data_IF_734213822359
#
_entry.id   IF_734213822359
#
_cell.length_a   1.000
_cell.length_b   1.000
_cell.length_c   1.000
_cell.angle_alpha   90.00
_cell.angle_beta   90.00
_cell.angle_gamma   90.00
#
_symmetry.space_group_name_H-M   'P 1'
#
loop_
_entity.id
_entity.type
_entity.pdbx_description
1 polymer ?
#
# COMPACT_ATOMS: atom_id res chain seq x y z
N UNK A 1 -4.60 -27.34 7.66
CA UNK A 1 -6.29 -27.16 6.47
C UNK A 1 -6.45 -27.99 5.63
N UNK A 2 -5.17 -28.47 5.06
CA UNK A 2 -5.48 -30.42 3.93
C UNK A 2 -5.85 -31.35 4.72
N UNK A 3 -5.54 -31.35 6.29
CA UNK A 3 -5.99 -32.55 6.77
C UNK A 3 -7.44 -32.52 7.37
N UNK A 4 -7.90 -31.27 7.52
CA UNK A 4 -9.34 -30.63 7.97
C UNK A 4 -10.67 -31.26 6.70
N UNK A 5 -9.50 -30.77 5.26
CA UNK A 5 -10.47 -31.75 4.02
C UNK A 5 -10.78 -32.63 4.39
N UNK A 6 -9.42 -33.52 3.75
CA UNK A 6 -9.14 -34.87 4.15
C UNK A 6 -10.61 -35.76 5.14
N UNK A 7 -10.12 -35.28 6.38
CA UNK A 7 -11.25 -35.16 7.62
C UNK A 7 -11.57 -34.01 8.24
N UNK A 8 -12.87 -33.97 8.52
CA UNK A 8 -13.62 -33.00 10.02
C UNK A 8 -13.27 -33.08 11.03
N UNK A 9 -12.80 -34.33 11.46
CA UNK A 9 -13.01 -34.64 12.81
C UNK A 9 -13.91 -36.06 13.06
N UNK A 10 -14.95 -35.53 12.41
CA UNK A 10 -16.18 -37.00 12.60
C UNK A 10 -16.03 -37.92 11.59
N UNK A 11 -14.88 -38.28 10.74
CA UNK A 11 -14.30 -38.63 9.73
C UNK A 11 -15.08 -38.81 8.24
N UNK A 12 -15.61 -37.24 7.78
CA UNK A 12 -15.87 -36.93 6.94
C UNK A 12 -15.26 -36.37 6.00
N UNK A 13 -14.97 -36.42 4.52
CA UNK A 13 -13.83 -36.06 3.69
C UNK A 13 -14.65 -34.67 3.31
N UNK A 14 -14.02 -34.03 2.58
CA UNK A 14 -15.01 -32.33 1.83
C UNK A 14 -15.91 -31.94 2.63
N UNK A 15 -16.13 -31.74 3.95
CA UNK A 15 -16.35 -30.55 4.72
C UNK A 15 -16.51 -29.18 4.61
N UNK A 16 -17.24 -28.66 3.62
CA UNK A 16 -16.79 -27.33 3.48
C UNK A 16 -16.65 -25.96 4.37
N UNK A 17 -17.57 -26.49 5.61
CA UNK A 17 -18.02 -25.59 6.55
C UNK A 17 -17.20 -25.89 7.43
N UNK A 18 -16.62 -27.22 7.46
CA UNK A 18 -15.44 -27.37 8.51
C UNK A 18 -13.79 -27.07 7.83
N UNK A 19 -13.64 -26.76 7.23
CA UNK A 19 -12.24 -26.21 6.30
C UNK A 19 -12.23 -24.71 6.47
N UNK A 20 -13.75 -23.99 6.09
CA UNK A 20 -13.57 -22.86 6.26
C UNK A 20 -13.51 -21.78 7.91
N UNK A 21 -13.90 -23.06 9.09
CA UNK A 21 -14.19 -22.77 10.28
C UNK A 21 -12.59 -23.01 10.94
N UNK A 22 -11.60 -23.93 10.47
CA UNK A 22 -10.25 -24.04 10.49
C UNK A 22 -9.77 -22.96 10.24
N UNK A 23 -9.96 -22.79 8.99
CA UNK A 23 -9.53 -20.82 8.39
C UNK A 23 -9.46 -19.92 9.15
N UNK A 24 -10.83 -19.48 9.77
CA UNK A 24 -11.03 -18.67 10.32
C UNK A 24 -10.61 -18.73 11.76
N UNK A 25 -10.48 -20.10 11.79
CA UNK A 25 -10.25 -20.32 13.51
C UNK A 25 -8.63 -20.49 13.64
N UNK A 26 -8.02 -20.46 12.56
CA UNK A 26 -6.41 -20.85 12.56
C UNK A 26 -5.40 -19.38 12.78
N UNK A 27 -4.69 -20.02 13.96
CA UNK A 27 -3.54 -19.11 14.83
C UNK A 27 -3.57 -17.82 13.87
N UNK A 28 -2.64 -18.00 13.31
CA UNK A 28 -2.22 -17.59 12.01
C UNK A 28 -2.81 -15.98 11.44
N UNK A 29 -4.58 -17.03 11.17
CA UNK A 29 -5.20 -15.72 10.89
C UNK A 29 -6.20 -15.17 11.86
N UNK A 30 -6.16 -15.25 13.32
CA UNK A 30 -6.09 -14.78 14.19
C UNK A 30 -5.49 -13.52 14.93
N UNK A 31 -3.85 -13.90 14.81
CA UNK A 31 -3.33 -13.41 14.93
C UNK A 31 -2.13 -12.48 14.70
N UNK A 32 -2.41 -11.19 14.43
CA UNK A 32 -1.24 -10.43 13.80
C UNK A 32 0.38 -10.70 13.92
N UNK A 33 1.88 -11.70 13.21
CA UNK A 33 2.17 -11.86 13.54
C UNK A 33 2.99 -9.96 13.96
N UNK A 34 3.75 -10.37 15.24
CA UNK A 34 4.27 -9.62 16.16
C UNK A 34 5.95 -9.15 15.88
N UNK A 35 6.51 -10.52 14.97
CA UNK A 35 8.08 -10.64 14.83
C UNK A 35 8.04 -9.09 13.43
N UNK A 36 9.40 -8.37 14.22
CA UNK A 36 9.70 -7.59 13.42
C UNK A 36 10.52 -8.06 11.93
N UNK A 37 10.75 -9.53 11.93
CA UNK A 37 10.95 -10.26 11.03
C UNK A 37 9.90 -10.61 9.67
N UNK A 38 8.76 -10.19 10.08
CA UNK A 38 7.41 -10.18 9.38
C UNK A 38 7.04 -9.46 8.81
N UNK A 39 6.42 -9.49 7.35
CA UNK A 39 6.01 -8.91 6.22
C UNK A 39 6.59 -8.34 5.00
N UNK A 40 6.29 -7.63 3.94
CA UNK A 40 6.70 -7.55 2.72
C UNK A 40 6.24 -6.09 2.79
N UNK A 41 7.26 -5.16 2.11
CA UNK A 41 7.16 -3.81 1.61
C UNK A 41 5.81 -4.22 0.29
N UNK A 42 5.25 -3.26 0.43
CA UNK A 42 3.83 -2.56 -0.26
C UNK A 42 4.84 -2.67 -1.69
N UNK A 43 4.61 -3.50 -2.76
CA UNK A 43 4.64 -2.86 -3.93
C UNK A 43 4.28 -1.76 -4.78
N UNK A 44 5.32 -0.77 -5.55
CA UNK A 44 4.89 0.41 -5.88
C UNK A 44 3.30 0.69 -6.79
N UNK A 45 3.09 -0.87 -7.51
CA UNK A 45 1.74 -0.84 -8.41
C UNK A 45 0.65 -1.22 -7.22
N UNK A 46 0.26 -1.39 -6.55
CA UNK A 46 -0.12 -1.94 -5.32
C UNK A 46 -0.39 -0.79 -4.46
N UNK A 47 0.69 0.23 -4.02
CA UNK A 47 0.77 1.27 -2.87
C UNK A 47 -0.58 2.31 -4.44
N UNK A 48 -0.08 2.11 -5.60
CA UNK A 48 -0.76 3.29 -6.54
C UNK A 48 -2.19 2.94 -6.65
N UNK A 49 -2.40 1.46 -6.82
CA UNK A 49 -3.87 1.20 -7.15
C UNK A 49 -4.70 1.23 -5.73
N UNK A 50 -3.92 1.29 -4.74
CA UNK A 50 -4.39 1.50 -3.44
C UNK A 50 -5.12 3.08 -3.42
N UNK A 51 -3.90 4.04 -3.44
CA UNK A 51 -4.70 5.40 -3.72
C UNK A 51 -5.73 5.64 -4.94
N UNK A 52 -5.40 5.04 -6.03
CA UNK A 52 -6.99 5.43 -7.20
C UNK A 52 -8.32 4.74 -6.00
N UNK A 53 -8.26 3.70 -5.70
CA UNK A 53 -8.99 2.88 -4.90
C UNK A 53 -9.53 3.55 -3.66
N UNK A 54 -9.10 4.34 -2.64
CA UNK A 54 -9.03 5.48 -1.72
C UNK A 54 -9.56 6.79 -2.42
N UNK A 55 -9.62 7.25 -3.33
CA UNK A 55 -10.21 8.35 -4.16
C UNK A 55 -11.21 7.89 -5.09
N UNK A 56 -11.97 6.65 -4.97
CA UNK A 56 -12.45 6.39 -6.09
C UNK A 56 -12.68 6.62 -7.83
N UNK A 57 -11.24 6.66 -8.43
CA UNK A 57 -10.65 6.32 -9.49
C UNK A 57 -11.95 5.91 -10.51
N UNK A 58 -12.13 4.88 -10.10
CA UNK A 58 -12.59 3.82 -11.47
C UNK A 58 -13.88 4.53 -11.34
N UNK A 59 -14.55 4.99 -10.02
CA UNK A 59 -16.17 5.29 -9.93
C UNK A 59 -16.24 6.89 -10.66
N UNK A 60 -15.34 7.45 -10.86
CA UNK A 60 -15.38 8.94 -11.37
C UNK A 60 -14.77 9.01 -12.68
N UNK A 61 -13.87 7.74 -13.24
CA UNK A 61 -13.50 7.15 -14.13
C UNK A 61 -13.73 6.07 -14.73
N UNK A 62 -15.18 5.53 -15.14
CA UNK A 62 -15.00 4.30 -15.55
C UNK A 62 -14.12 3.53 -16.84
N UNK A 63 -14.15 4.51 -17.51
CA UNK A 63 -13.05 3.82 -18.62
C UNK A 63 -11.64 4.24 -18.49
N UNK A 64 -10.99 4.56 -17.21
CA UNK A 64 -9.52 4.84 -17.14
C UNK A 64 -9.13 3.37 -17.52
N UNK A 65 -8.64 3.56 -18.03
CA UNK A 65 -7.18 2.25 -18.40
C UNK A 65 -5.71 2.97 -18.08
N UNK A 66 -5.10 1.99 -17.10
CA UNK A 66 -4.12 2.35 -17.14
C UNK A 66 -2.70 2.11 -17.97
N UNK A 67 -2.70 2.92 -19.33
CA UNK A 67 -1.82 3.27 -19.69
C UNK A 67 -0.68 4.35 -19.77
N UNK A 68 0.55 4.14 -19.43
CA UNK A 68 1.21 4.86 -19.47
C UNK A 68 2.58 4.39 -20.39
N UNK A 69 3.64 5.80 -20.73
CA UNK A 69 5.24 5.32 -21.36
C UNK A 69 6.23 5.32 -20.02
N UNK A 70 7.09 4.45 -19.88
CA UNK A 70 8.01 3.77 -19.27
C UNK A 70 8.33 5.03 -18.23
N UNK A 71 8.58 6.48 -19.27
CA UNK A 71 8.80 7.65 -18.43
C UNK A 71 7.92 7.87 -17.64
N UNK A 72 6.39 7.51 -17.31
CA UNK A 72 5.88 8.35 -16.30
C UNK A 72 5.47 7.65 -15.06
N UNK A 73 5.46 6.12 -15.31
CA UNK A 73 5.35 5.14 -14.06
C UNK A 73 6.47 3.88 -13.65
N UNK A 74 6.87 3.68 -14.45
CA UNK A 74 8.10 3.11 -14.90
C UNK A 74 9.37 3.66 -14.20
N UNK A 75 9.68 5.10 -14.76
CA UNK A 75 10.74 5.29 -13.84
C UNK A 75 10.92 5.44 -12.94
N UNK A 76 9.77 5.92 -12.29
CA UNK A 76 9.94 6.40 -11.04
C UNK A 76 9.83 5.71 -9.71
N UNK A 77 8.80 4.27 -10.48
CA UNK A 77 8.52 3.14 -9.09
C UNK A 77 9.07 2.01 -9.40
N UNK A 78 10.20 1.67 -10.49
CA UNK A 78 10.96 0.24 -10.77
C UNK A 78 10.36 -0.75 -10.96
N UNK A 79 8.90 -0.32 -11.22
CA UNK A 79 8.03 -1.88 -11.40
C UNK A 79 6.83 -1.21 -12.24
N UNK A 80 5.86 -1.87 -13.62
CA UNK A 80 4.83 -1.45 -14.04
C UNK A 80 4.11 -2.40 -14.19
N UNK A 81 2.82 -3.01 -14.77
CA UNK A 81 2.31 -3.91 -15.32
C UNK A 81 2.54 -4.32 -16.64
N UNK A 82 2.82 -5.40 -16.68
CA UNK A 82 3.06 -5.88 -17.75
C UNK A 82 4.88 -5.85 -18.46
N UNK A 83 5.73 -4.78 -17.69
CA UNK A 83 6.50 -4.65 -17.93
C UNK A 83 7.73 -5.18 -17.41
N UNK A 84 7.91 -6.31 -17.31
CA UNK A 84 8.94 -7.10 -16.62
C UNK A 84 9.81 -6.76 -17.23
N UNK A 85 11.13 -6.56 -16.41
CA UNK A 85 12.47 -6.90 -17.05
C UNK A 85 13.78 -8.22 -17.11
N UNK A 86 12.86 -9.29 -16.70
CA UNK A 86 13.41 -10.48 -16.89
C UNK A 86 12.40 -11.63 -16.59
N UNK A 87 12.59 -12.58 -16.81
CA UNK A 87 11.75 -14.22 -16.89
C UNK A 87 11.77 -14.21 -15.40
N UNK A 88 12.47 -13.50 -14.13
CA UNK A 88 12.11 -13.85 -12.84
C UNK A 88 10.94 -12.36 -12.75
N UNK A 89 10.48 -12.07 -13.13
CA UNK A 89 9.81 -10.63 -12.98
C UNK A 89 10.85 -9.63 -12.72
N UNK A 90 10.40 -8.23 -11.93
CA UNK A 90 10.91 -7.67 -11.06
C UNK A 90 12.27 -7.59 -10.37
N UNK A 91 12.04 -8.14 -9.57
CA UNK A 91 13.01 -8.68 -8.01
C UNK A 91 12.79 -10.68 -8.09
N UNK A 92 14.18 -10.97 -7.75
CA UNK A 92 14.70 -11.85 -7.65
C UNK A 92 14.05 -12.23 -5.74
N UNK A 93 13.76 -13.77 -5.48
CA UNK A 93 12.75 -14.08 -4.64
C UNK A 93 13.90 -14.73 -3.36
N UNK A 94 15.67 -14.38 -3.72
CA UNK A 94 16.26 -14.55 -2.80
C UNK A 94 16.91 -13.14 -2.40
N UNK A 95 16.79 -12.19 -2.97
CA UNK A 95 17.26 -10.98 -2.34
C UNK A 95 17.63 -10.21 -1.08
N UNK A 96 18.73 -9.95 -0.40
CA UNK A 96 18.45 -9.48 0.81
C UNK A 96 19.13 -8.39 1.11
N UNK A 97 18.42 -7.78 1.36
CA UNK A 97 18.43 -6.06 1.26
C UNK A 97 20.03 -5.93 1.92
N UNK A 98 20.67 -5.05 2.47
CA UNK A 98 21.99 -4.62 2.88
C UNK A 98 21.95 -4.01 4.24
N UNK A 99 22.38 -4.42 5.26
CA UNK A 99 22.20 -4.26 6.85
C UNK A 99 21.69 -5.37 7.08
N UNK A 100 20.50 -4.36 8.34
CA UNK A 100 19.75 -5.73 9.36
C UNK A 100 19.18 -6.89 8.86
N UNK A 101 18.33 -6.52 7.60
CA UNK A 101 17.96 -7.55 6.52
C UNK A 101 19.10 -8.86 6.40
N UNK A 102 19.90 -8.48 5.85
CA UNK A 102 20.46 -9.38 5.25
C UNK A 102 21.44 -10.29 6.80
N UNK A 103 21.76 -9.87 7.14
CA UNK A 103 22.48 -9.84 8.64
C UNK A 103 21.85 -10.68 9.38
N UNK A 104 20.67 -11.18 9.65
CA UNK A 104 19.54 -11.60 10.05
C UNK A 104 19.58 -13.00 9.30
N UNK A 105 20.07 -13.07 7.73
CA UNK A 105 19.94 -14.06 7.04
C UNK A 105 18.21 -14.01 6.56
N UNK A 106 17.58 -13.14 6.30
CA UNK A 106 16.34 -12.59 5.37
C UNK A 106 16.49 -12.61 4.42
N UNK A 107 15.18 -12.61 3.83
CA UNK A 107 14.91 -12.35 2.44
C UNK A 107 14.10 -11.02 2.30
N UNK A 108 13.84 -10.13 1.33
CA UNK A 108 13.61 -9.10 1.30
C UNK A 108 13.44 -8.69 -0.37
N UNK A 109 12.91 -9.51 -1.44
CA UNK A 109 12.27 -9.23 -2.66
C UNK A 109 12.37 -7.82 -3.06
N UNK A 110 11.02 -7.56 -2.23
CA UNK A 110 10.39 -6.09 -2.66
C UNK A 110 11.50 -4.82 -2.80
N UNK A 111 12.45 -4.80 -2.08
CA UNK A 111 13.24 -3.83 -1.52
C UNK A 111 14.66 -3.99 -2.87
N UNK A 112 14.60 -5.04 -3.55
CA UNK A 112 15.60 -4.78 -4.87
C UNK A 112 15.37 -3.68 -5.75
N UNK A 113 14.04 -3.14 -6.01
CA UNK A 113 13.65 -2.18 -6.74
C UNK A 113 13.64 -0.74 -5.92
N UNK A 114 13.81 -0.90 -4.59
CA UNK A 114 13.97 0.35 -3.98
C UNK A 114 15.81 0.78 -3.38
N UNK A 115 15.53 1.78 -4.52
CA UNK A 115 17.23 2.75 -4.84
C UNK A 115 16.97 3.98 -4.36
N UNK A 116 17.84 4.80 -3.84
CA UNK A 116 18.15 6.13 -3.95
C UNK A 116 17.09 7.04 -4.70
N UNK A 117 17.17 6.67 -5.82
CA UNK A 117 16.14 7.24 -6.71
C UNK A 117 14.79 6.97 -7.11
N UNK A 118 14.70 5.38 -6.61
CA UNK A 118 12.87 5.37 -6.72
C UNK A 118 12.34 5.30 -5.18
N UNK A 119 12.99 5.79 -4.12
CA UNK A 119 12.98 6.17 -2.86
C UNK A 119 12.44 7.43 -3.16
N UNK A 120 12.90 8.19 -3.55
CA UNK A 120 12.26 9.70 -3.98
C UNK A 120 11.27 10.20 -4.77
N UNK A 121 11.76 9.30 -6.27
CA UNK A 121 10.90 9.93 -7.34
C UNK A 121 9.23 9.05 -7.06
N UNK A 122 9.32 7.67 -6.87
CA UNK A 122 8.02 7.18 -5.92
C UNK A 122 7.02 8.32 -5.40
N UNK A 123 7.27 8.38 -4.34
CA UNK A 123 6.88 9.35 -3.47
C UNK A 123 6.22 10.60 -3.92
N UNK A 124 7.22 10.88 -4.77
CA UNK A 124 6.64 12.18 -5.43
C UNK A 124 5.43 12.09 -7.10
N UNK A 125 5.60 11.16 -7.44
CA UNK A 125 4.88 10.16 -8.62
C UNK A 125 3.34 10.38 -7.50
N UNK A 126 3.48 10.05 -6.30
CA UNK A 126 2.24 9.91 -5.51
C UNK A 126 1.52 10.81 -5.08
N UNK A 127 2.28 12.17 -5.02
CA UNK A 127 1.81 13.33 -4.87
C UNK A 127 1.27 13.94 -5.98
N UNK A 128 2.03 13.80 -7.23
CA UNK A 128 1.50 14.68 -8.24
C UNK A 128 0.30 14.06 -8.61
N UNK A 129 0.04 12.48 -8.47
CA UNK A 129 -1.30 11.67 -8.55
C UNK A 129 -2.25 12.85 -7.59
N UNK A 130 -1.90 13.17 -6.58
CA UNK A 130 -3.16 13.35 -6.04
C UNK A 130 -3.23 14.86 -6.12
N UNK A 131 -2.31 15.22 -6.44
CA UNK A 131 -3.32 17.43 -7.24
C UNK A 131 -3.46 17.15 -8.48
N UNK A 132 -2.79 16.49 -9.37
CA UNK A 132 -3.70 16.23 -10.90
C UNK A 132 -3.90 15.48 -11.03
N UNK A 133 -4.49 14.33 -10.44
CA UNK A 133 -4.68 13.14 -10.98
C UNK A 133 -3.67 12.14 -11.66
N UNK A 134 -4.35 10.82 -11.82
CA UNK A 134 -3.55 9.44 -13.01
C UNK A 134 -3.27 10.08 -14.06
N UNK A 135 -1.96 9.80 -14.87
CA UNK A 135 -1.65 10.33 -15.78
C UNK A 135 -1.90 8.86 -16.70
N UNK A 136 -2.32 9.28 -18.34
CA UNK A 136 -2.36 7.78 -18.94
C UNK A 136 -2.58 8.44 -20.52
N UNK A 137 -1.26 7.84 -21.38
CA UNK A 137 -1.24 8.57 -22.42
C UNK A 137 -0.69 9.56 -22.50
N UNK A 138 -0.22 10.77 -23.89
CA UNK A 138 0.37 11.89 -24.13
C UNK A 138 -0.66 13.25 -22.99
N UNK A 139 -1.59 13.24 -22.75
CA UNK A 139 -2.03 14.28 -21.99
C UNK A 139 -3.18 13.84 -21.32
N UNK A 140 -3.56 12.61 -20.96
CA UNK A 140 -4.95 12.53 -19.78
C UNK A 140 -5.13 12.51 -18.33
N UNK A 141 -5.49 13.68 -17.84
CA UNK A 141 -5.51 13.52 -16.49
C UNK A 141 -6.75 12.97 -16.06
N UNK A 142 -6.93 11.97 -15.10
CA UNK A 142 -7.72 11.59 -14.23
C UNK A 142 -7.88 11.77 -12.89
N UNK A 143 -7.92 12.84 -12.47
CA UNK A 143 -8.42 13.69 -11.14
C UNK A 143 -9.70 12.65 -10.20
N UNK A 144 -9.27 12.47 -9.07
CA UNK A 144 -9.74 11.66 -8.20
C UNK A 144 -10.27 12.22 -7.37
N UNK A 145 -11.58 11.50 -6.72
CA UNK A 145 -12.12 12.43 -5.85
C UNK A 145 -12.20 12.22 -4.56
N UNK A 146 -12.07 12.85 -3.84
CA UNK A 146 -11.90 12.99 -1.93
C UNK A 146 -12.97 13.34 -1.23
N UNK A 147 -14.05 13.34 -1.99
CA UNK A 147 -15.58 13.34 -1.25
C UNK A 147 -16.07 12.56 0.11
N UNK A 148 -15.45 11.65 0.03
CA UNK A 148 -15.04 10.62 1.47
C UNK A 148 -14.35 11.72 2.80
N UNK A 149 -13.30 11.72 2.36
CA UNK A 149 -11.99 12.06 3.36
C UNK A 149 -12.27 13.73 3.63
N UNK A 150 -12.57 14.28 2.63
CA UNK A 150 -12.78 15.88 2.88
C UNK A 150 -13.85 16.21 3.89
N UNK A 151 -14.28 15.02 4.03
CA UNK A 151 -15.54 15.23 5.51
C UNK A 151 -14.29 15.58 6.65
N UNK A 152 -13.46 14.73 7.08
CA UNK A 152 -12.50 14.90 8.02
C UNK A 152 -11.54 16.32 7.83
N UNK A 153 -11.42 16.87 7.09
CA UNK A 153 -10.65 17.91 6.45
C UNK A 153 -10.20 18.88 8.17
N UNK A 154 -11.37 19.28 8.15
CA UNK A 154 -11.25 20.30 9.15
C UNK A 154 -10.72 19.64 10.97
N UNK A 155 -11.07 18.28 10.78
CA UNK A 155 -10.58 18.01 12.14
C UNK A 155 -9.36 16.94 11.11
N UNK A 156 -7.83 17.51 11.60
CA UNK A 156 -6.75 16.77 11.69
C UNK A 156 -6.71 14.80 12.18
N UNK A 157 -6.84 15.37 13.99
CA UNK A 157 -7.04 14.38 14.33
C UNK A 157 -8.23 13.02 13.97
N UNK A 158 -9.61 13.39 13.74
CA UNK A 158 -10.34 12.50 12.88
C UNK A 158 -9.69 11.78 11.62
N UNK A 159 -9.33 13.30 10.41
CA UNK A 159 -8.69 12.43 9.48
C UNK A 159 -7.44 11.52 9.77
N UNK A 160 -6.34 11.43 10.43
CA UNK A 160 -5.21 10.93 10.72
C UNK A 160 -5.47 9.47 11.21
N UNK A 161 -6.99 9.07 11.95
CA UNK A 161 -7.31 8.38 12.49
C UNK A 161 -8.00 7.32 11.59
N UNK A 162 -8.76 7.75 10.34
CA UNK A 162 -9.52 6.65 9.64
C UNK A 162 -7.92 7.31 8.49
N UNK A 163 -7.07 8.09 7.61
CA UNK A 163 -6.23 7.34 7.36
C UNK A 163 -5.40 5.82 8.00
N UNK A 164 -5.01 6.17 9.31
CA UNK A 164 -4.40 4.80 9.73
C UNK A 164 -5.01 3.90 9.87
N UNK A 165 -6.42 3.70 9.59
CA UNK A 165 -7.29 2.29 9.17
C UNK A 165 -7.43 2.23 7.96
N UNK A 166 -7.38 2.68 6.93
CA UNK A 166 -6.95 2.64 5.35
C UNK A 166 -5.84 2.36 5.23
N UNK A 167 -4.76 3.07 5.85
CA UNK A 167 -3.47 2.62 5.06
C UNK A 167 -2.39 2.22 5.56
N UNK A 168 -2.71 2.27 7.40
CA UNK A 168 -1.28 1.66 8.24
C UNK A 168 -2.11 0.32 8.57
N UNK A 169 -3.53 0.26 8.13
CA UNK A 169 -4.33 -0.93 9.42
C UNK A 169 -4.36 -0.89 10.34
N UNK A 170 -4.24 0.40 11.21
CA UNK A 170 -4.47 0.73 12.28
C UNK A 170 -3.22 0.65 13.55
N UNK A 171 -2.42 0.19 13.01
CA UNK A 171 -0.94 0.68 13.62
C UNK A 171 0.04 1.61 13.41
N UNK A 172 -0.40 2.63 12.91
CA UNK A 172 0.38 3.85 12.81
C UNK A 172 0.81 4.01 13.96
N UNK A 173 2.15 4.20 14.45
CA UNK A 173 2.62 4.64 15.33
C UNK A 173 2.73 6.12 15.89
N UNK A 174 2.78 5.79 17.82
CA UNK A 174 2.55 7.33 18.21
C UNK A 174 3.86 8.36 17.42
N UNK A 175 4.80 8.31 17.15
CA UNK A 175 5.49 9.10 16.46
C UNK A 175 4.90 9.40 15.15
N UNK A 176 4.64 8.37 14.12
CA UNK A 176 4.30 9.13 12.61
C UNK A 176 2.93 10.28 13.09
N UNK A 177 2.06 9.58 13.91
CA UNK A 177 0.76 9.80 14.20
C UNK A 177 1.20 11.70 14.85
N UNK A 178 1.93 12.07 15.41
CA UNK A 178 2.44 13.33 16.14
C UNK A 178 3.06 14.05 14.93
N UNK A 179 3.92 13.73 14.20
CA UNK A 179 4.31 13.89 13.06
C UNK A 179 3.48 14.91 12.38
N UNK A 180 2.41 14.12 11.87
CA UNK A 180 1.09 14.54 11.45
C UNK A 180 0.49 15.50 11.22
N UNK A 181 -0.02 15.22 12.62
CA UNK A 181 -0.32 16.38 14.04
C UNK A 181 0.39 17.71 13.43
N UNK A 182 1.74 17.56 13.38
CA UNK A 182 2.18 19.00 13.68
C UNK A 182 2.29 19.33 12.35
N UNK A 183 2.41 18.52 11.11
CA UNK A 183 2.66 18.88 9.83
C UNK A 183 0.46 19.79 9.32
N UNK A 184 -0.12 18.66 9.85
CA UNK A 184 -1.46 19.37 9.49
C UNK A 184 -1.90 20.65 10.10
N UNK A 185 -1.30 20.71 10.96
CA UNK A 185 -1.55 22.21 12.08
C UNK A 185 -0.87 23.76 10.92
N UNK A 186 -0.56 23.36 10.04
CA UNK A 186 -0.49 24.63 8.84
C UNK A 186 -1.88 25.19 8.24
N UNK A 187 -1.83 26.46 9.25
CA UNK A 187 -3.01 27.00 8.54
C UNK A 187 -3.32 27.55 6.88
N UNK A 188 -2.09 27.35 6.11
CA UNK A 188 -1.28 27.88 4.52
C UNK A 188 -2.66 26.16 4.08
N UNK A 189 -2.36 25.60 4.48
CA UNK A 189 -3.16 23.91 3.42
C UNK A 189 -4.63 23.83 3.73
N UNK A 190 -4.57 23.99 2.37
CA UNK A 190 -6.28 23.76 1.69
C UNK A 190 -6.83 22.74 2.01
N UNK A 191 -8.28 22.83 2.35
CA UNK A 191 -8.60 21.18 2.85
C UNK A 191 -8.48 20.37 2.35
N UNK A 192 -8.04 20.07 1.18
CA UNK A 192 -7.47 19.32 -0.23
C UNK A 192 -5.97 18.57 -0.06
N UNK A 193 -5.00 20.21 0.28
CA UNK A 193 -3.64 19.82 0.61
C UNK A 193 -3.44 18.68 2.10
N UNK A 194 -4.44 19.39 2.96
CA UNK A 194 -4.57 18.36 4.21
C UNK A 194 -4.75 17.01 4.14
N UNK A 195 -5.93 17.08 3.23
CA UNK A 195 -5.97 15.54 2.85
C UNK A 195 -4.76 14.88 2.35
N UNK A 196 -4.21 15.37 1.11
CA UNK A 196 -3.22 14.57 0.28
C UNK A 196 -2.26 14.68 1.26
N UNK A 197 -1.82 15.45 1.92
CA UNK A 197 -0.49 15.72 3.13
C UNK A 197 -0.71 13.83 3.99
N UNK A 198 -1.82 14.14 4.72
CA UNK A 198 -2.28 13.10 5.73
C UNK A 198 -2.02 11.78 4.81
N UNK A 199 -2.61 11.16 3.78
CA UNK A 199 -2.44 10.05 2.94
C UNK A 199 -1.31 9.81 2.81
N UNK A 200 -0.74 10.96 1.75
CA UNK A 200 0.91 10.83 0.87
C UNK A 200 2.00 10.22 2.22
N UNK A 201 1.95 10.81 3.19
CA UNK A 201 2.64 10.85 4.47
C UNK A 201 2.54 9.05 4.76
N UNK A 202 0.85 8.88 5.17
CA UNK A 202 0.44 7.22 5.57
C UNK A 202 1.45 6.10 4.54
N UNK A 203 1.44 6.90 3.39
CA UNK A 203 1.78 5.82 2.34
C UNK A 203 2.79 5.57 2.69
N UNK A 204 3.84 6.60 2.78
CA UNK A 204 5.19 6.67 3.02
C UNK A 204 5.89 6.14 4.09
N UNK A 205 4.76 6.36 5.16
CA UNK A 205 5.21 5.77 6.24
C UNK A 205 5.91 4.24 6.71
N UNK A 206 6.74 3.76 7.56
CA UNK A 206 7.28 2.53 7.66
C UNK A 206 5.81 1.43 7.95
N UNK A 207 5.14 2.11 8.46
CA UNK A 207 3.38 1.51 8.80
C UNK A 207 2.38 1.28 7.45
N UNK A 208 2.26 1.97 6.80
CA UNK A 208 1.66 2.33 5.40
C UNK A 208 2.72 1.22 4.05
N UNK A 209 4.00 1.26 4.11
CA UNK A 209 4.93 0.88 3.00
C UNK A 209 5.37 -0.75 3.43
N UNK A 210 4.39 -1.15 4.23
CA UNK A 210 5.31 -2.25 4.84
C UNK A 210 3.85 -3.04 5.41
N UNK A 211 3.37 -4.11 4.64
CA UNK A 211 1.93 -5.11 4.66
C UNK A 211 2.43 -6.18 5.72
N UNK A 212 1.98 -6.37 6.95
CA UNK A 212 1.64 -7.73 7.95
C UNK A 212 0.62 -8.25 7.80
#
# INVERSE_FOLDING_TARGET
MQDVFVNDGSGVRGNLAAVVKAILLDNEARNLPISPDYGKVREPVIRTMHLGRLLHLAEEHPKFVWWNWVENYYNSSIQEPMNSPSVFNFYTPVYQAPGEIRNAGLVSPGFQIINTYSAVSFPNLLWDYMHDGFRASWSWTYPMSYRDTLTLADNPAALIDHVNLLVCSGTMTARTRGILLTALADPALSRKDRVALALWTAMNSPEGVVQR
#
